data_IF_358866608035
#
_entry.id   IF_358866608035
#
_cell.length_a   1.000
_cell.length_b   1.000
_cell.length_c   1.000
_cell.angle_alpha   90.00
_cell.angle_beta   90.00
_cell.angle_gamma   90.00
#
_symmetry.space_group_name_H-M   'P 1'
#
loop_
_entity.id
_entity.type
_entity.pdbx_description
1 polymer ?
#
# COMPACT_ATOMS: atom_id res chain seq x y z
N UNK A 1 12.74 16.09 -6.81
CA UNK A 1 12.40 14.74 -6.37
C UNK A 1 12.28 14.48 -5.12
N UNK A 2 11.21 13.90 -4.11
CA UNK A 2 11.57 13.99 -2.56
C UNK A 2 12.71 12.79 -2.36
N UNK A 3 12.82 11.80 -1.78
CA UNK A 3 14.39 11.17 -1.17
C UNK A 3 13.27 9.81 -1.09
N UNK A 4 12.08 9.86 -0.65
CA UNK A 4 10.98 8.56 -1.43
C UNK A 4 11.13 7.95 -2.16
N UNK A 5 11.06 9.08 -3.41
CA UNK A 5 10.99 8.72 -4.64
C UNK A 5 11.70 8.39 -5.67
N UNK A 6 13.39 9.06 -5.42
CA UNK A 6 13.99 8.33 -5.74
C UNK A 6 14.47 6.88 -5.01
N UNK A 7 14.30 6.89 -4.02
CA UNK A 7 14.16 5.27 -3.27
C UNK A 7 13.32 4.16 -3.91
N UNK A 8 12.23 4.78 -4.05
CA UNK A 8 11.45 3.79 -4.55
C UNK A 8 11.94 3.42 -6.35
N UNK A 9 12.32 4.98 -6.89
CA UNK A 9 12.41 4.58 -8.25
C UNK A 9 13.89 3.59 -8.67
N UNK A 10 14.88 3.55 -7.50
CA UNK A 10 16.31 2.46 -7.76
C UNK A 10 15.17 1.53 -7.28
N UNK A 11 13.96 1.23 -6.17
CA UNK A 11 13.84 -0.22 -5.98
C UNK A 11 13.01 -0.16 -7.20
N UNK A 12 12.59 0.00 -8.01
CA UNK A 12 11.58 -0.30 -9.50
C UNK A 12 12.45 -0.52 -10.27
N UNK A 13 14.07 -0.17 -10.51
CA UNK A 13 14.67 -0.06 -11.14
C UNK A 13 15.69 -1.67 -11.41
N UNK A 14 15.80 -1.69 -9.96
CA UNK A 14 16.85 -2.77 -9.23
C UNK A 14 15.45 -3.92 -9.65
N UNK A 15 14.62 -3.93 -8.83
CA UNK A 15 13.16 -5.21 -9.45
C UNK A 15 13.47 -5.40 -11.19
N UNK A 16 12.85 -4.33 -12.05
CA UNK A 16 12.98 -4.75 -13.67
C UNK A 16 13.79 -5.38 -13.93
N UNK A 17 15.29 -5.24 -13.14
CA UNK A 17 16.47 -5.51 -13.22
C UNK A 17 17.46 -4.62 -14.74
N UNK A 18 17.15 -3.60 -14.96
CA UNK A 18 17.15 -2.71 -15.76
C UNK A 18 18.24 -0.90 -14.84
N UNK A 19 18.88 -1.40 -13.70
CA UNK A 19 19.29 -0.77 -12.80
C UNK A 19 20.80 -0.33 -13.04
N UNK A 20 21.37 -0.94 -13.53
CA UNK A 20 23.06 -1.16 -14.68
C UNK A 20 23.03 -1.07 -16.11
N UNK A 21 21.76 -0.64 -16.71
CA UNK A 21 21.74 -1.01 -17.96
C UNK A 21 21.73 0.96 -18.64
N UNK A 22 22.59 0.60 -19.64
CA UNK A 22 22.62 2.21 -20.58
C UNK A 22 21.91 2.40 -21.30
N UNK A 23 20.76 1.72 -21.96
CA UNK A 23 20.01 1.67 -22.57
C UNK A 23 18.63 -0.06 -22.81
N UNK A 24 17.74 1.04 -22.70
CA UNK A 24 16.18 -0.02 -22.53
C UNK A 24 16.02 -0.72 -24.28
N UNK A 25 15.46 -1.94 -23.95
CA UNK A 25 15.09 -2.65 -24.77
C UNK A 25 13.42 -2.18 -24.81
N UNK A 26 12.41 -2.98 -25.87
CA UNK A 26 11.11 -2.66 -25.42
C UNK A 26 10.52 -3.89 -24.30
N UNK A 27 11.18 -5.03 -24.20
CA UNK A 27 11.51 -6.09 -22.70
C UNK A 27 11.90 -5.53 -21.49
N UNK A 28 12.72 -4.71 -21.52
CA UNK A 28 13.25 -3.96 -20.44
C UNK A 28 12.15 -2.72 -19.75
N UNK A 29 11.17 -2.29 -20.64
CA UNK A 29 10.06 -1.29 -20.36
C UNK A 29 8.93 -2.26 -20.40
N UNK A 30 8.44 -3.24 -20.71
CA UNK A 30 7.69 -3.96 -19.79
C UNK A 30 7.93 -4.80 -18.58
N UNK A 31 9.00 -5.33 -18.01
CA UNK A 31 9.88 -5.13 -17.16
C UNK A 31 9.82 -4.30 -16.26
N UNK A 32 10.03 -2.75 -16.14
CA UNK A 32 9.52 -2.13 -15.63
C UNK A 32 8.38 -1.08 -15.49
N UNK A 33 7.25 -1.69 -16.15
CA UNK A 33 5.71 -1.51 -16.02
C UNK A 33 5.36 -2.94 -15.22
N UNK A 34 6.01 -3.67 -14.87
CA UNK A 34 5.53 -4.61 -14.28
C UNK A 34 6.10 -4.90 -12.37
N UNK A 35 7.31 -4.15 -13.03
CA UNK A 35 7.78 -3.82 -11.09
C UNK A 35 7.42 -2.64 -11.09
N UNK A 36 7.00 -1.33 -11.71
CA UNK A 36 5.97 -0.45 -11.00
C UNK A 36 4.71 -0.81 -10.86
N UNK A 37 3.82 -1.95 -11.12
CA UNK A 37 2.91 -1.81 -10.92
C UNK A 37 2.62 -2.67 -9.11
N UNK A 38 4.12 -4.08 -9.49
CA UNK A 38 4.00 -4.14 -7.96
C UNK A 38 4.42 -3.56 -6.85
N UNK A 39 5.15 -2.89 -6.97
CA UNK A 39 5.86 -1.24 -6.31
C UNK A 39 4.33 -0.45 -5.44
N UNK A 40 3.25 -0.59 -6.88
CA UNK A 40 2.35 0.35 -6.79
C UNK A 40 1.15 -0.20 -5.09
N UNK A 41 1.29 -1.97 -5.49
CA UNK A 41 0.42 -2.15 -4.62
C UNK A 41 0.76 -2.80 -3.34
N UNK A 42 2.55 -2.46 -3.17
CA UNK A 42 2.98 -2.90 -2.05
C UNK A 42 2.86 -1.48 -1.07
N UNK A 43 3.27 -0.23 -1.54
CA UNK A 43 2.81 0.98 -1.32
C UNK A 43 1.19 1.04 -0.82
N UNK A 44 0.26 0.52 -1.42
CA UNK A 44 -0.99 0.70 -1.43
C UNK A 44 -1.43 -0.29 -0.02
N UNK A 45 -0.32 -1.50 0.26
CA UNK A 45 -0.65 -2.42 1.06
C UNK A 45 -0.12 -1.76 2.71
N UNK A 46 0.98 -0.60 2.42
CA UNK A 46 1.28 -0.27 3.33
C UNK A 46 0.26 0.71 4.17
N UNK A 47 -0.13 1.40 2.78
CA UNK A 47 -1.37 2.70 3.34
C UNK A 47 -2.19 1.73 3.74
N UNK A 48 -2.90 0.68 3.74
CA UNK A 48 -3.75 -0.14 4.09
C UNK A 48 -3.66 -0.40 5.57
N UNK A 49 -2.04 -0.81 5.91
CA UNK A 49 -2.14 -1.55 7.27
C UNK A 49 -1.99 0.08 8.17
N UNK A 50 -1.04 1.22 8.02
CA UNK A 50 -1.37 2.48 8.38
C UNK A 50 -2.74 2.90 8.75
N UNK A 51 -3.69 2.72 7.89
CA UNK A 51 -5.15 3.34 8.43
C UNK A 51 -6.04 2.62 9.03
N UNK A 52 -5.25 1.10 8.77
CA UNK A 52 -6.38 0.20 9.93
C UNK A 52 -5.66 -0.08 11.45
N UNK A 53 -4.18 0.15 11.05
CA UNK A 53 -3.71 0.59 13.08
C UNK A 53 -4.12 1.62 13.27
N UNK A 54 -4.51 2.99 12.35
CA UNK A 54 -4.77 3.83 12.99
C UNK A 54 -6.21 4.14 13.85
N UNK A 55 -7.48 2.92 12.88
CA UNK A 55 -9.00 2.56 13.35
C UNK A 55 -8.46 1.71 14.80
N UNK A 56 -7.85 1.22 14.74
CA UNK A 56 -7.77 0.36 16.16
C UNK A 56 -7.10 1.28 17.35
N UNK A 57 -5.97 1.85 17.20
CA UNK A 57 -6.03 3.11 17.88
C UNK A 57 -7.05 4.36 17.91
N UNK A 58 -7.74 3.72 17.50
CA UNK A 58 -9.28 5.09 18.04
C UNK A 58 -9.96 6.11 17.12
N UNK A 59 -8.70 6.38 15.74
CA UNK A 59 -8.81 7.19 15.07
C UNK A 59 -9.92 7.45 14.25
N UNK A 60 -11.16 8.32 14.33
CA UNK A 60 -12.12 8.00 13.52
C UNK A 60 -11.71 8.22 12.15
N UNK A 61 -12.77 7.89 11.19
CA UNK A 61 -13.33 7.91 9.70
C UNK A 61 -13.02 8.83 9.53
N UNK A 62 -13.71 10.00 10.14
CA UNK A 62 -13.54 11.53 9.06
C UNK A 62 -11.86 12.07 10.12
N UNK A 63 -11.31 11.70 10.93
CA UNK A 63 -9.98 11.99 10.73
C UNK A 63 -8.98 11.70 9.62
N UNK A 64 -9.75 10.12 9.50
CA UNK A 64 -8.26 9.57 8.47
C UNK A 64 -8.75 10.04 6.73
N UNK A 65 -9.82 10.68 7.10
CA UNK A 65 -10.81 10.87 5.56
C UNK A 65 -9.64 12.39 5.22
N UNK A 66 -9.98 12.97 6.22
CA UNK A 66 -9.22 14.49 6.25
C UNK A 66 -7.87 14.56 5.58
N UNK A 67 -6.74 13.77 6.29
CA UNK A 67 -5.24 12.92 6.30
C UNK A 67 -5.17 13.01 5.26
N UNK A 68 -6.35 11.89 4.21
CA UNK A 68 -6.08 11.55 2.93
C UNK A 68 -6.71 12.53 2.07
N UNK A 69 -7.41 13.48 1.99
CA UNK A 69 -8.01 14.74 1.50
C UNK A 69 -9.11 14.04 0.65
N UNK A 70 -10.08 13.13 1.58
CA UNK A 70 -11.14 12.60 1.28
C UNK A 70 -12.73 12.77 2.24
N UNK A 71 -13.69 12.56 2.33
CA UNK A 71 -14.59 12.36 2.61
C UNK A 71 -14.13 10.95 4.00
N UNK A 72 -15.26 11.54 5.06
CA UNK A 72 -15.54 10.43 6.26
C UNK A 72 -16.14 9.11 5.36
N UNK A 73 -17.40 9.65 4.50
CA UNK A 73 -17.94 8.28 3.97
C UNK A 73 -16.84 7.58 3.17
N UNK A 74 -16.31 8.24 2.07
CA UNK A 74 -14.78 7.89 1.34
C UNK A 74 -14.45 7.02 1.49
N UNK A 75 -13.30 7.34 3.02
CA UNK A 75 -12.68 6.83 3.80
C UNK A 75 -13.30 5.22 4.34
N UNK A 76 -14.47 5.28 4.88
CA UNK A 76 -15.27 4.19 5.47
C UNK A 76 -15.52 3.22 4.39
N UNK A 77 -15.55 3.90 3.17
CA UNK A 77 -15.58 2.83 1.70
C UNK A 77 -15.11 2.01 1.35
N UNK A 78 -13.88 2.49 1.33
CA UNK A 78 -12.76 2.09 0.72
C UNK A 78 -11.67 1.42 1.96
N UNK A 79 -11.65 1.48 3.12
CA UNK A 79 -11.14 0.65 4.49
C UNK A 79 -12.15 0.24 5.13
N UNK A 80 -13.03 0.74 5.75
CA UNK A 80 -14.21 -0.15 6.35
C UNK A 80 -14.05 -1.55 6.06
N UNK A 81 -14.57 -1.92 5.10
CA UNK A 81 -14.78 -3.73 4.99
C UNK A 81 -13.39 -4.33 5.04
N UNK A 82 -12.34 -3.95 5.50
CA UNK A 82 -10.81 -4.40 5.61
C UNK A 82 -10.30 -4.34 7.17
N UNK A 83 -11.61 -3.39 7.83
CA UNK A 83 -11.25 -3.47 9.74
C UNK A 83 -11.80 -4.48 10.15
N UNK A 84 -13.20 -4.60 9.53
CA UNK A 84 -14.07 -5.54 10.02
C UNK A 84 -13.28 -7.10 9.86
N UNK A 85 -12.66 -7.05 8.41
CA UNK A 85 -12.00 -8.76 8.32
C UNK A 85 -10.46 -9.03 9.03
N UNK A 86 -10.43 -7.55 9.64
CA UNK A 86 -9.14 -7.95 10.71
C UNK A 86 -9.32 -8.13 12.33
N UNK A 87 -10.43 -7.33 12.48
CA UNK A 87 -11.21 -7.61 13.94
C UNK A 87 -11.55 -9.19 14.18
N UNK A 88 -12.23 -9.62 12.93
CA UNK A 88 -12.69 -11.05 12.45
C UNK A 88 -11.16 -11.88 12.73
N UNK A 89 -9.93 -11.54 11.60
CA UNK A 89 -8.96 -12.91 11.96
C UNK A 89 -8.13 -12.94 13.40
N UNK A 90 -8.03 -11.57 14.25
CA UNK A 90 -7.71 -11.16 15.33
C UNK A 90 -8.65 -11.95 16.52
N UNK A 91 -9.74 -11.96 15.95
CA UNK A 91 -11.08 -12.55 17.24
C UNK A 91 -10.48 -14.44 16.62
N UNK A 92 -10.56 -14.89 15.73
CA UNK A 92 -10.38 -15.92 15.50
C UNK A 92 -8.94 -16.63 16.12
N UNK A 93 -7.96 -15.97 16.04
CA UNK A 93 -6.51 -16.14 17.05
C UNK A 93 -6.74 -16.42 17.62
N UNK A 94 -7.67 -15.21 18.81
CA UNK A 94 -8.17 -15.36 20.09
C UNK A 94 -8.93 -16.47 20.68
N UNK A 95 -9.53 -17.30 19.73
CA UNK A 95 -10.57 -18.86 19.43
C UNK A 95 -9.61 -19.57 19.54
N UNK A 96 -8.19 -19.47 19.35
CA UNK A 96 -7.08 -20.71 19.12
C UNK A 96 -7.74 -21.53 17.69
N UNK A 97 -8.68 -21.02 16.89
CA UNK A 97 -9.44 -21.70 15.20
C UNK A 97 -8.35 -21.22 14.20
N UNK A 98 -6.89 -21.77 14.08
CA UNK A 98 -6.13 -21.93 13.56
C UNK A 98 -5.25 -23.26 13.15
#
# INVERSE_FOLDING_TARGET
MSALSDAIGHAVLAEAGVADKTSLTTEDHIALIAASARTEDEVRGILRRAVLSARAAGASWATIGAELGMSRQAAQQRFGHLAEAQDDDDSERWLGLR
#
